data_IF_433222147053
#
_entry.id   IF_433222147053
#
_cell.length_a   1.000
_cell.length_b   1.000
_cell.length_c   1.000
_cell.angle_alpha   90.00
_cell.angle_beta   90.00
_cell.angle_gamma   90.00
#
_symmetry.space_group_name_H-M   'P 1'
#
loop_
_entity.id
_entity.type
_entity.pdbx_description
1 polymer ?
#
# COMPACT_ATOMS: atom_id res chain seq x y z
N UNK A 1 -15.56 21.02 -6.46
CA UNK A 1 -14.37 19.69 -6.32
C UNK A 1 -13.60 19.53 -4.74
N UNK A 2 -13.03 20.33 -4.12
CA UNK A 2 -12.48 20.78 -2.78
C UNK A 2 -13.47 20.54 -1.72
N UNK A 3 -15.18 21.07 -2.32
CA UNK A 3 -15.94 20.97 -1.00
C UNK A 3 -16.84 19.40 -1.27
N UNK A 4 -16.35 18.69 -1.68
CA UNK A 4 -16.76 17.55 -1.71
C UNK A 4 -16.71 16.88 -0.44
N UNK A 5 -14.76 17.07 0.19
CA UNK A 5 -14.31 16.82 0.86
C UNK A 5 -13.99 17.84 2.55
N UNK A 6 -14.78 18.94 2.16
CA UNK A 6 -14.69 19.55 3.11
C UNK A 6 -15.27 20.87 2.67
N UNK A 7 -16.23 21.01 4.34
CA UNK A 7 -17.29 21.81 4.73
C UNK A 7 -17.32 23.06 4.73
N UNK A 8 -16.51 23.19 5.83
CA UNK A 8 -16.36 24.75 6.14
C UNK A 8 -15.36 25.73 4.89
N UNK A 9 -16.18 26.73 4.83
CA UNK A 9 -15.77 27.72 3.89
C UNK A 9 -14.90 28.07 4.41
N UNK A 10 -14.23 28.70 5.98
CA UNK A 10 -13.09 29.04 5.93
C UNK A 10 -11.83 28.18 5.28
N UNK A 11 -12.10 27.11 5.26
CA UNK A 11 -10.91 25.68 5.40
C UNK A 11 -11.18 25.52 3.77
N UNK A 12 -11.85 25.88 3.07
CA UNK A 12 -11.76 25.91 1.73
C UNK A 12 -11.25 27.18 1.16
N UNK A 13 -11.30 28.24 2.06
CA UNK A 13 -10.34 29.73 1.52
C UNK A 13 -9.38 29.34 1.83
N UNK A 14 -8.49 28.96 3.19
CA UNK A 14 -7.12 28.41 3.25
C UNK A 14 -6.51 27.86 2.24
N UNK A 15 -7.40 26.95 2.23
CA UNK A 15 -6.65 25.79 1.29
C UNK A 15 -6.21 26.23 -0.27
N UNK A 16 -7.68 26.92 -0.81
CA UNK A 16 -7.28 28.00 -1.91
C UNK A 16 -6.23 29.51 -1.94
N UNK A 17 -6.27 29.46 -1.01
CA UNK A 17 -5.03 30.90 -0.72
C UNK A 17 -3.70 30.30 -0.76
N UNK A 18 -2.89 29.50 -0.44
CA UNK A 18 -2.04 28.59 -0.02
C UNK A 18 -1.41 28.62 -1.54
N UNK A 19 -0.18 28.71 -1.90
CA UNK A 19 0.17 28.78 -3.19
C UNK A 19 0.07 27.09 -3.94
N UNK A 20 -0.17 26.22 -3.43
CA UNK A 20 -0.69 25.33 -4.34
C UNK A 20 -1.99 25.25 -4.57
N UNK A 21 -2.73 26.18 -3.59
CA UNK A 21 -4.05 26.48 -4.04
C UNK A 21 -4.65 26.12 -5.73
N UNK A 22 -4.03 26.93 -6.52
CA UNK A 22 -4.53 26.78 -7.91
C UNK A 22 -4.70 25.11 -8.34
N UNK A 23 -3.87 24.50 -7.90
CA UNK A 23 -4.28 23.22 -8.06
C UNK A 23 -4.72 22.40 -7.46
N UNK A 24 -5.45 22.99 -6.13
CA UNK A 24 -6.23 22.05 -5.05
C UNK A 24 -7.42 21.26 -5.43
N UNK A 25 -8.01 22.02 -6.29
CA UNK A 25 -9.95 21.41 -7.17
C UNK A 25 -9.03 20.25 -8.03
N UNK A 26 -8.29 20.73 -9.09
CA UNK A 26 -7.69 19.02 -10.05
C UNK A 26 -7.64 18.26 -9.11
N UNK A 27 -6.62 18.60 -7.70
CA UNK A 27 -5.92 17.58 -7.44
C UNK A 27 -6.82 16.48 -6.28
N UNK A 28 -8.06 17.49 -5.46
CA UNK A 28 -9.21 16.57 -5.24
C UNK A 28 -10.16 15.73 -6.28
N UNK A 29 -10.03 16.28 -7.63
CA UNK A 29 -11.09 15.81 -8.68
C UNK A 29 -10.03 14.86 -8.71
N UNK A 30 -8.80 14.10 -9.02
CA UNK A 30 -7.89 12.96 -9.21
C UNK A 30 -7.51 12.42 -7.78
N UNK A 31 -7.87 12.40 -7.08
CA UNK A 31 -7.68 11.67 -5.89
C UNK A 31 -9.68 11.33 -5.90
N UNK A 32 -10.20 11.94 -6.28
CA UNK A 32 -11.78 11.28 -6.26
C UNK A 32 -12.10 10.34 -7.61
N UNK A 33 -11.43 10.82 -8.94
CA UNK A 33 -11.38 9.60 -9.68
C UNK A 33 -10.20 8.07 -9.25
N UNK A 34 -9.37 8.70 -8.58
CA UNK A 34 -8.55 7.33 -8.36
C UNK A 34 -9.43 6.75 -6.95
N UNK A 35 -10.45 6.74 -6.81
CA UNK A 35 -10.90 6.08 -5.51
C UNK A 35 -10.30 6.40 -4.06
N UNK A 36 -10.19 7.57 -3.87
CA UNK A 36 -9.13 7.77 -2.89
C UNK A 36 -10.44 8.03 -1.49
N UNK A 37 -10.28 7.13 -0.69
CA UNK A 37 -11.12 7.27 0.39
C UNK A 37 -11.62 8.82 1.10
N UNK A 38 -12.58 9.42 1.95
CA UNK A 38 -12.71 10.75 1.98
C UNK A 38 -11.55 11.09 3.09
N UNK A 39 -11.21 10.34 3.87
CA UNK A 39 -10.28 10.89 5.13
C UNK A 39 -8.83 10.71 4.51
N UNK A 40 -8.55 9.56 3.35
CA UNK A 40 -6.83 10.00 2.59
C UNK A 40 -7.26 11.43 1.71
N UNK A 41 -8.27 11.36 1.30
CA UNK A 41 -7.92 12.25 -0.02
C UNK A 41 -7.94 13.86 1.11
N UNK A 42 -8.83 13.92 2.41
CA UNK A 42 -8.81 15.01 2.84
C UNK A 42 -7.02 15.25 3.60
N UNK A 43 -6.22 14.24 4.25
CA UNK A 43 -5.02 14.66 4.67
C UNK A 43 -4.08 14.36 3.55
N UNK A 44 -3.97 13.80 2.12
CA UNK A 44 -3.36 14.66 0.92
C UNK A 44 -3.36 16.07 0.83
N UNK A 45 -4.87 15.96 0.54
CA UNK A 45 -5.01 17.57 0.82
C UNK A 45 -4.71 18.48 1.39
N UNK A 46 -4.41 18.51 2.88
CA UNK A 46 -3.85 19.28 3.74
C UNK A 46 -2.13 18.74 3.97
N UNK A 47 -1.82 17.90 3.45
CA UNK A 47 -0.53 17.69 2.70
C UNK A 47 0.03 18.72 2.03
N UNK A 48 -0.45 18.77 0.73
CA UNK A 48 -0.01 19.62 -0.50
C UNK A 48 -0.16 21.17 -0.28
N UNK A 49 -1.37 21.72 0.63
CA UNK A 49 -1.37 23.14 1.06
C UNK A 49 -0.26 22.96 2.47
N UNK A 50 -0.08 22.53 2.79
CA UNK A 50 1.37 22.21 4.08
C UNK A 50 2.50 22.35 3.33
N UNK A 51 2.79 21.64 2.26
CA UNK A 51 3.99 21.91 1.09
C UNK A 51 3.75 23.14 0.72
N UNK A 52 2.82 23.59 0.17
CA UNK A 52 2.69 24.98 -0.36
C UNK A 52 3.05 26.22 1.05
N UNK A 53 2.73 25.96 1.98
CA UNK A 53 3.01 27.01 2.98
C UNK A 53 4.64 27.15 3.21
N UNK A 54 5.00 25.45 3.45
CA UNK A 54 6.46 25.12 3.58
C UNK A 54 7.61 26.00 2.11
N UNK A 55 7.10 25.68 1.24
CA UNK A 55 7.99 25.87 -0.27
C UNK A 55 8.15 27.67 -0.03
N UNK A 56 6.81 28.36 0.02
CA UNK A 56 6.51 29.59 0.24
C UNK A 56 7.94 30.31 1.30
N UNK A 57 8.03 29.57 2.55
CA UNK A 57 9.33 29.87 3.43
C UNK A 57 10.61 29.99 2.72
N UNK A 58 10.84 29.16 1.96
CA UNK A 58 11.68 28.26 1.12
C UNK A 58 12.37 29.57 -0.10
N UNK A 59 11.63 30.65 -0.35
CA UNK A 59 11.28 31.17 -1.73
C UNK A 59 11.39 30.26 -3.22
N UNK A 60 10.57 28.98 -2.95
CA UNK A 60 10.31 28.07 -4.19
C UNK A 60 9.16 28.42 -4.72
N UNK A 61 9.35 27.68 -5.77
CA UNK A 61 8.09 27.72 -6.60
C UNK A 61 7.36 25.96 -6.62
N UNK A 62 6.40 26.24 -6.66
CA UNK A 62 5.57 24.66 -6.78
C UNK A 62 5.78 24.25 -8.61
N UNK A 63 6.04 24.92 -9.41
CA UNK A 63 6.32 24.37 -10.45
C UNK A 63 7.95 23.99 -10.83
N UNK A 64 8.69 24.10 -9.84
CA UNK A 64 10.06 23.57 -9.77
C UNK A 64 10.16 22.26 -8.87
N UNK A 65 8.95 21.51 -8.42
CA UNK A 65 9.08 20.64 -7.48
C UNK A 65 9.32 19.51 -8.25
N UNK A 66 10.64 18.66 -6.95
CA UNK A 66 10.97 17.23 -7.36
C UNK A 66 11.80 16.44 -6.26
N UNK A 67 11.57 15.73 -6.24
CA UNK A 67 11.96 14.89 -5.13
C UNK A 67 13.04 14.87 -4.00
N UNK A 68 13.69 15.80 -4.54
CA UNK A 68 14.84 16.25 -3.66
C UNK A 68 14.26 17.48 -2.62
N UNK A 69 12.83 18.49 -2.97
CA UNK A 69 12.33 19.73 -2.65
C UNK A 69 11.37 18.60 -1.58
N UNK A 70 10.78 17.30 -2.16
CA UNK A 70 10.17 16.75 -0.74
C UNK A 70 11.10 15.69 -0.11
N UNK A 71 11.94 15.38 -0.23
CA UNK A 71 13.07 15.01 1.17
C UNK A 71 13.40 16.13 2.04
N UNK A 72 13.36 17.54 1.71
CA UNK A 72 13.44 18.71 2.41
C UNK A 72 12.33 18.63 3.52
N UNK A 73 11.50 18.75 2.88
CA UNK A 73 9.87 19.17 3.07
C UNK A 73 9.85 18.12 4.07
N UNK A 74 10.33 16.50 3.82
CA UNK A 74 10.32 15.81 5.16
C UNK A 74 11.20 15.87 6.26
N UNK A 75 12.59 16.17 5.90
CA UNK A 75 13.51 16.60 6.99
C UNK A 75 12.69 17.85 7.35
N UNK A 76 12.02 18.62 7.17
CA UNK A 76 11.62 19.96 7.93
C UNK A 76 10.31 19.58 9.09
N UNK A 77 9.70 18.12 8.68
CA UNK A 77 8.50 17.72 9.38
C UNK A 77 8.38 17.71 11.30
N UNK A 78 9.82 16.95 12.00
CA UNK A 78 9.73 17.03 12.50
C UNK A 78 10.63 18.12 13.93
N UNK A 79 10.42 19.63 13.04
CA UNK A 79 10.54 20.69 13.69
C UNK A 79 9.75 22.03 13.26
N UNK A 80 8.26 21.15 12.59
CA UNK A 80 7.71 22.13 11.43
C UNK A 80 6.87 23.29 12.65
N UNK A 81 7.09 24.29 11.75
CA UNK A 81 6.50 25.53 12.49
C UNK A 81 5.47 26.20 11.30
N UNK A 82 4.98 25.86 10.64
CA UNK A 82 4.39 26.33 9.17
C UNK A 82 2.84 26.40 9.49
N UNK A 83 2.58 25.38 10.35
CA UNK A 83 0.85 25.67 10.95
C UNK A 83 0.78 26.41 11.89
N UNK A 84 1.11 26.50 12.91
CA UNK A 84 1.40 27.30 14.27
C UNK A 84 0.87 25.56 15.35
N UNK A 85 -0.75 26.59 15.42
CA UNK A 85 -1.23 25.87 17.15
C UNK A 85 -1.87 24.57 15.92
N UNK A 86 -2.26 24.13 14.27
CA UNK A 86 -2.51 23.22 14.67
C UNK A 86 -1.31 22.14 13.70
N UNK A 87 -0.42 21.88 14.66
CA UNK A 87 0.44 20.81 14.27
C UNK A 87 -0.54 19.61 14.25
N UNK A 88 -1.09 19.08 13.32
CA UNK A 88 -1.45 17.23 13.16
C UNK A 88 -0.57 16.41 13.27
N UNK A 89 -0.68 15.45 13.52
CA UNK A 89 -0.27 13.77 13.32
C UNK A 89 0.16 13.61 11.85
N UNK A 90 1.34 13.91 11.79
CA UNK A 90 1.52 13.87 10.30
C UNK A 90 2.40 12.72 9.63
N UNK A 91 1.77 11.41 10.11
CA UNK A 91 2.26 10.24 9.13
C UNK A 91 1.72 10.29 7.86
N UNK A 92 0.93 10.95 7.37
CA UNK A 92 0.44 11.09 5.76
C UNK A 92 1.09 12.10 4.98
N UNK A 93 2.38 12.71 5.57
CA UNK A 93 2.29 14.45 5.23
C UNK A 93 3.51 14.42 3.89
N UNK A 94 4.41 13.32 4.21
CA UNK A 94 5.00 13.23 2.93
C UNK A 94 4.59 12.06 1.98
N UNK A 95 3.59 10.97 2.32
CA UNK A 95 2.53 10.55 1.59
C UNK A 95 2.01 11.46 0.03
N UNK A 96 0.88 12.71 1.21
CA UNK A 96 0.04 13.43 0.57
C UNK A 96 1.23 14.36 -0.84
N UNK A 97 2.12 14.52 0.33
CA UNK A 97 3.32 15.72 -0.83
C UNK A 97 3.70 15.02 -2.40
N UNK A 98 3.59 13.72 -2.05
CA UNK A 98 4.46 12.90 -3.37
C UNK A 98 2.98 12.54 -4.19
N UNK A 99 1.77 12.50 -3.72
CA UNK A 99 0.95 12.21 -4.49
C UNK A 99 0.37 13.44 -4.95
N UNK A 100 0.40 14.87 -4.62
CA UNK A 100 0.70 15.81 -5.14
C UNK A 100 1.70 16.48 -6.42
N UNK A 101 2.86 16.04 -6.01
CA UNK A 101 4.19 15.73 -7.23
C UNK A 101 3.29 14.98 -8.36
N UNK A 102 2.94 13.85 -8.29
CA UNK A 102 2.53 13.09 -9.33
C UNK A 102 1.75 13.19 -9.87
N UNK A 103 0.52 14.21 -9.11
CA UNK A 103 -0.91 14.80 -9.76
C UNK A 103 -0.16 16.01 -11.08
N UNK A 104 0.93 17.24 -10.76
CA UNK A 104 1.51 17.91 -11.10
C UNK A 104 2.23 17.39 -11.90
N UNK A 105 2.98 16.47 -12.09
CA UNK A 105 3.42 15.43 -13.32
C UNK A 105 2.74 15.32 -14.21
N UNK A 106 1.77 14.11 -13.92
CA UNK A 106 0.49 14.00 -14.31
C UNK A 106 -0.04 15.23 -15.69
N UNK A 107 -0.29 16.16 -15.23
CA UNK A 107 -1.00 17.77 -15.48
C UNK A 107 0.23 18.67 -16.00
N UNK A 108 1.42 18.13 -16.19
CA UNK A 108 2.47 18.67 -16.75
C UNK A 108 2.78 19.88 -16.41
N UNK A 109 2.20 20.39 -15.16
CA UNK A 109 2.06 21.57 -14.08
C UNK A 109 3.74 21.49 -13.51
N UNK A 110 4.58 20.16 -13.30
CA UNK A 110 6.15 19.95 -12.78
C UNK A 110 6.55 19.26 -13.11
N UNK A 111 8.33 20.04 -13.51
CA UNK A 111 9.01 18.68 -14.34
C UNK A 111 8.95 17.48 -14.21
N UNK A 112 9.01 16.66 -15.29
CA UNK A 112 8.80 14.69 -15.23
C UNK A 112 10.35 14.69 -14.42
N UNK A 113 9.77 13.21 -13.87
CA UNK A 113 10.54 13.01 -12.81
C UNK A 113 11.71 12.53 -13.37
N UNK A 114 13.33 13.39 -13.00
CA UNK A 114 14.62 12.46 -13.78
C UNK A 114 14.11 11.53 -13.46
N UNK A 115 14.06 10.16 -14.47
CA UNK A 115 14.22 8.70 -13.87
C UNK A 115 15.19 8.47 -12.75
N UNK A 116 15.06 8.55 -11.66
CA UNK A 116 16.21 8.05 -10.88
C UNK A 116 16.33 6.37 -11.24
N UNK A 117 17.47 6.22 -12.01
CA UNK A 117 17.73 4.98 -12.81
C UNK A 117 18.24 4.46 -11.48
N UNK A 118 17.24 3.41 -10.57
CA UNK A 118 17.41 2.67 -9.69
C UNK A 118 18.92 1.98 -9.85
N UNK A 119 19.77 2.52 -8.62
CA UNK A 119 21.20 1.88 -8.37
C UNK A 119 21.06 -0.02 -8.56
N UNK A 120 21.26 -0.44 -9.89
CA UNK A 120 21.58 -2.05 -9.93
C UNK A 120 21.36 -2.94 -8.82
N UNK A 121 20.66 -3.77 -8.28
CA UNK A 121 20.50 -4.39 -7.32
C UNK A 121 21.94 -5.10 -6.91
N UNK A 122 22.23 -4.88 -6.08
CA UNK A 122 23.73 -6.23 -5.62
C UNK A 122 23.26 -7.75 -5.97
N UNK A 123 24.37 -7.89 -6.94
CA UNK A 123 24.03 -8.94 -7.86
C UNK A 123 23.19 -10.12 -6.83
N UNK A 124 23.68 -10.19 -5.72
CA UNK A 124 23.26 -11.63 -4.79
C UNK A 124 21.84 -11.06 -4.42
N UNK A 125 21.12 -9.97 -4.39
CA UNK A 125 20.07 -9.76 -4.14
C UNK A 125 18.95 -9.85 -5.56
N UNK A 126 19.57 -9.46 -6.54
CA UNK A 126 19.19 -9.77 -7.81
C UNK A 126 18.67 -11.58 -7.98
N UNK A 127 19.36 -12.52 -7.88
CA UNK A 127 19.57 -13.73 -7.96
C UNK A 127 18.83 -14.36 -6.70
N UNK A 128 19.05 -13.82 -5.91
CA UNK A 128 17.78 -14.46 -4.63
C UNK A 128 16.19 -13.58 -5.08
N UNK A 129 16.18 -12.93 -5.40
CA UNK A 129 14.58 -12.39 -6.38
C UNK A 129 14.29 -13.35 -7.06
N UNK A 130 15.42 -13.51 -8.23
CA UNK A 130 15.17 -14.65 -9.23
C UNK A 130 14.84 -16.24 -8.56
N UNK A 131 15.31 -16.68 -7.75
CA UNK A 131 15.22 -17.56 -6.87
C UNK A 131 13.91 -18.15 -6.51
N UNK A 132 13.75 -17.07 -6.00
CA UNK A 132 12.25 -16.83 -5.04
C UNK A 132 10.98 -17.00 -6.17
N UNK A 133 11.26 -16.26 -6.90
CA UNK A 133 10.32 -16.16 -8.40
C UNK A 133 10.11 -17.58 -8.76
N UNK A 134 10.80 -17.92 -9.00
CA UNK A 134 11.22 -19.59 -9.47
C UNK A 134 11.21 -21.41 -8.86
N UNK A 135 11.40 -20.97 -7.44
CA UNK A 135 11.46 -21.73 -6.74
C UNK A 135 10.32 -21.81 -5.76
N UNK A 136 9.75 -20.38 -5.51
CA UNK A 136 8.77 -20.47 -4.07
C UNK A 136 7.68 -19.63 -5.12
N UNK A 137 7.50 -19.28 -6.45
CA UNK A 137 6.54 -18.90 -6.77
C UNK A 137 6.08 -17.51 -6.40
N UNK A 138 6.54 -16.54 -5.66
CA UNK A 138 6.04 -15.35 -4.98
C UNK A 138 6.55 -14.59 -5.48
N UNK A 139 4.99 -13.33 -4.80
CA UNK A 139 4.38 -12.20 -5.72
C UNK A 139 5.61 -11.27 -5.56
N UNK A 140 5.34 -9.66 -6.65
CA UNK A 140 5.97 -8.28 -5.93
C UNK A 140 6.17 -8.09 -4.87
N UNK A 141 4.60 -8.14 -4.45
CA UNK A 141 4.51 -7.13 -3.24
C UNK A 141 4.77 -8.33 -2.33
N UNK A 142 5.73 -9.23 -2.15
CA UNK A 142 6.25 -9.95 -1.34
C UNK A 142 8.05 -9.73 -0.94
N UNK A 143 8.08 -9.62 -2.65
CA UNK A 143 9.69 -9.40 -3.20
C UNK A 143 9.77 -8.18 -2.62
N UNK A 144 9.46 -7.22 -2.76
CA UNK A 144 9.45 -5.81 -2.73
C UNK A 144 9.77 -5.19 -1.23
N UNK A 145 9.00 -6.15 -0.13
CA UNK A 145 9.63 -6.02 1.57
C UNK A 145 10.63 -6.28 1.78
N UNK A 146 11.38 -7.24 0.97
CA UNK A 146 12.30 -8.10 1.39
C UNK A 146 13.65 -7.72 0.43
N UNK A 147 13.69 -7.32 -0.30
CA UNK A 147 14.56 -6.41 -1.60
C UNK A 147 14.93 -5.05 -0.25
N UNK A 148 13.77 -4.49 0.20
CA UNK A 148 14.39 -3.62 1.29
C UNK A 148 14.83 -3.56 2.06
N UNK A 149 14.53 -5.20 3.10
CA UNK A 149 15.23 -5.48 4.37
C UNK A 149 16.82 -6.01 3.61
N UNK A 150 16.98 -6.49 3.01
CA UNK A 150 18.04 -6.87 2.46
C UNK A 150 19.12 -6.04 1.91
N UNK A 151 18.36 -4.49 1.12
CA UNK A 151 19.44 -3.60 0.90
C UNK A 151 20.07 -3.43 2.18
N UNK A 152 19.38 -2.88 3.36
CA UNK A 152 19.29 -2.75 4.71
C UNK A 152 20.54 -3.45 5.28
N UNK A 153 20.09 -5.17 5.17
CA UNK A 153 21.02 -5.96 5.92
C UNK A 153 22.45 -5.91 5.27
N UNK A 154 22.41 -5.96 3.91
CA UNK A 154 23.86 -6.14 3.41
C UNK A 154 24.81 -4.59 3.16
N UNK A 155 23.95 -3.52 3.20
CA UNK A 155 24.63 -2.42 3.83
C UNK A 155 25.60 -2.01 5.39
N UNK A 156 24.59 -2.90 6.04
CA UNK A 156 25.43 -3.19 7.63
C UNK A 156 26.17 -4.09 7.38
N UNK A 157 26.34 -5.00 6.71
CA UNK A 157 27.06 -6.62 7.12
C UNK A 157 27.83 -6.82 5.60
N UNK A 158 28.01 -5.73 4.89
CA UNK A 158 28.46 -6.14 3.40
C UNK A 158 27.80 -7.73 2.61
N UNK A 159 28.34 -7.57 1.19
CA UNK A 159 28.14 -8.15 0.41
C UNK A 159 28.53 -9.78 0.44
N UNK A 160 29.55 -9.84 0.67
CA UNK A 160 30.56 -11.30 0.69
C UNK A 160 29.88 -11.80 1.82
N UNK A 161 29.14 -13.29 1.80
CA UNK A 161 28.59 -14.24 2.01
C UNK A 161 29.57 -14.94 3.15
N UNK A 162 31.11 -15.55 2.67
CA UNK A 162 31.38 -15.93 3.14
C UNK A 162 32.20 -15.27 4.40
N UNK A 163 32.07 -14.23 4.91
CA UNK A 163 32.32 -13.77 5.88
C UNK A 163 30.92 -13.49 6.93
N UNK A 164 30.14 -14.11 6.79
CA UNK A 164 29.29 -14.11 7.82
C UNK A 164 29.11 -14.88 9.06
N UNK A 165 28.94 -14.64 9.54
CA UNK A 165 28.86 -15.38 10.85
C UNK A 165 27.53 -15.26 11.55
N UNK A 166 26.99 -15.67 13.14
CA UNK A 166 26.06 -15.88 13.86
C UNK A 166 25.95 -14.50 14.46
N UNK A 167 27.40 -13.56 14.95
CA UNK A 167 26.92 -12.59 15.39
C UNK A 167 26.70 -11.15 14.51
N UNK A 168 27.44 -11.40 13.38
CA UNK A 168 27.16 -10.25 12.45
C UNK A 168 25.51 -10.25 11.81
N UNK A 169 25.01 -11.41 11.37
CA UNK A 169 23.82 -11.93 10.89
C UNK A 169 22.74 -10.89 12.48
N UNK A 170 23.07 -11.58 13.36
CA UNK A 170 22.28 -11.13 14.66
C UNK A 170 22.35 -9.17 15.09
N UNK A 171 23.17 -8.93 14.93
CA UNK A 171 23.45 -7.41 14.90
C UNK A 171 23.12 -6.75 13.54
N UNK A 172 22.94 -6.93 12.38
CA UNK A 172 22.56 -6.82 11.28
C UNK A 172 20.84 -6.67 11.17
N UNK A 173 20.16 -7.56 11.71
CA UNK A 173 18.91 -7.95 11.96
C UNK A 173 18.24 -7.24 13.24
N UNK A 174 19.25 -6.64 14.46
CA UNK A 174 18.88 -5.91 15.96
C UNK A 174 19.02 -4.50 15.02
N UNK A 175 20.22 -4.11 14.54
CA UNK A 175 19.63 -2.81 13.83
C UNK A 175 18.61 -2.28 12.68
N UNK A 176 18.07 -3.27 12.60
CA UNK A 176 16.51 -3.12 11.35
C UNK A 176 15.52 -3.63 12.43
N UNK A 177 15.25 -4.08 13.68
CA UNK A 177 14.64 -4.36 14.90
C UNK A 177 13.99 -3.70 15.98
N UNK A 178 15.40 -3.08 16.48
CA UNK A 178 15.54 -2.49 17.95
C UNK A 178 14.48 -1.35 17.85
N UNK A 179 13.66 -0.48 16.84
CA UNK A 179 12.79 0.49 16.86
C UNK A 179 11.75 0.21 16.20
N UNK A 180 11.28 -1.13 15.79
CA UNK A 180 10.30 -1.57 15.25
C UNK A 180 8.93 -2.16 15.81
N UNK A 181 7.70 -2.42 15.55
CA UNK A 181 7.03 -3.34 16.14
C UNK A 181 7.03 -5.18 16.04
N UNK A 182 6.60 -6.07 16.49
CA UNK A 182 7.06 -7.14 16.52
C UNK A 182 6.10 -7.93 14.86
N UNK A 183 5.85 -7.22 14.46
CA UNK A 183 5.26 -7.81 13.00
C UNK A 183 6.43 -7.51 11.73
N UNK A 184 7.19 -6.22 11.98
CA UNK A 184 8.28 -6.30 11.34
C UNK A 184 9.19 -6.72 11.87
N UNK A 185 9.71 -7.04 12.85
CA UNK A 185 10.62 -7.67 13.07
C UNK A 185 10.57 -9.18 13.43
N UNK A 186 9.51 -10.23 12.77
CA UNK A 186 9.33 -10.95 12.33
C UNK A 186 9.39 -11.59 10.58
N UNK A 187 8.78 -10.33 9.84
CA UNK A 187 9.24 -10.09 8.79
C UNK A 187 10.97 -9.75 8.09
N UNK A 188 11.61 -9.21 9.07
CA UNK A 188 13.29 -8.91 8.65
C UNK A 188 13.17 -10.37 9.02
N UNK A 189 13.24 -11.11 10.31
CA UNK A 189 14.10 -12.46 10.16
C UNK A 189 13.26 -13.20 9.21
N UNK A 190 11.96 -13.56 8.79
CA UNK A 190 12.08 -14.56 7.68
C UNK A 190 12.24 -14.26 6.60
N UNK A 191 12.29 -12.77 6.07
CA UNK A 191 13.38 -12.15 4.81
C UNK A 191 14.35 -13.17 5.23
N UNK A 192 15.78 -12.59 6.05
CA UNK A 192 17.19 -13.03 6.43
C UNK A 192 17.38 -14.68 6.24
N UNK A 193 16.43 -15.30 6.92
CA UNK A 193 16.27 -16.70 7.00
C UNK A 193 16.13 -17.55 5.23
N UNK A 194 14.98 -16.38 4.72
CA UNK A 194 15.02 -17.33 3.29
C UNK A 194 15.84 -17.26 2.78
N UNK A 195 17.03 -15.73 2.89
CA UNK A 195 17.66 -15.60 2.42
C UNK A 195 18.84 -16.34 2.36
N UNK A 196 19.08 -16.73 3.73
CA UNK A 196 20.08 -17.64 3.79
C UNK A 196 20.12 -18.77 3.33
N UNK A 197 18.98 -19.42 3.39
CA UNK A 197 18.45 -20.60 2.59
C UNK A 197 18.70 -20.38 1.09
N UNK A 198 18.68 -19.36 0.82
CA UNK A 198 19.03 -18.95 -0.60
C UNK A 198 20.63 -19.32 -0.62
N UNK A 199 21.56 -18.67 -0.13
CA UNK A 199 23.20 -19.11 0.11
C UNK A 199 23.62 -20.02 0.32
N UNK A 200 22.81 -20.95 1.05
CA UNK A 200 23.00 -22.22 1.35
C UNK A 200 23.22 -23.31 0.01
N UNK A 201 21.70 -23.22 -0.58
CA UNK A 201 21.60 -23.60 -1.54
C UNK A 201 22.56 -23.59 -2.61
N UNK A 202 23.23 -22.24 -2.73
CA UNK A 202 24.20 -22.17 -3.74
C UNK A 202 26.24 -22.05 -3.47
N UNK A 203 25.79 -23.04 -2.24
CA UNK A 203 26.76 -23.17 -1.54
C UNK A 203 28.02 -21.78 -1.01
N UNK A 204 27.40 -20.84 -1.02
CA UNK A 204 27.95 -19.86 -0.45
C UNK A 204 28.17 -19.29 0.97
N UNK A 205 27.33 -19.65 2.24
CA UNK A 205 27.17 -19.69 3.68
C UNK A 205 26.99 -21.63 3.88
N UNK A 206 27.47 -21.21 5.88
CA UNK A 206 27.64 -22.37 5.98
C UNK A 206 25.94 -23.01 6.58
N UNK A 207 25.38 -23.65 6.06
CA UNK A 207 23.86 -24.08 6.98
C UNK A 207 23.36 -23.83 8.13
N UNK A 208 24.68 -23.89 9.27
CA UNK A 208 24.17 -23.26 10.14
C UNK A 208 24.00 -22.23 11.06
N UNK A 209 24.25 -21.26 9.61
CA UNK A 209 24.10 -19.99 9.90
C UNK A 209 22.35 -19.86 9.99
N UNK A 210 21.48 -20.45 9.40
CA UNK A 210 19.46 -20.12 9.26
C UNK A 210 19.61 -20.58 10.37
N UNK A 211 19.73 -21.11 11.58
CA UNK A 211 19.48 -21.74 13.01
C UNK A 211 19.99 -20.46 13.76
N UNK A 212 21.15 -19.86 12.87
CA UNK A 212 21.82 -18.44 14.15
C UNK A 212 20.88 -17.76 14.61
N UNK A 213 19.81 -17.50 13.54
CA UNK A 213 18.77 -15.93 13.55
C UNK A 213 17.42 -16.89 14.73
N UNK A 214 17.15 -15.36 15.81
CA UNK A 214 16.10 -16.18 16.96
C UNK A 214 15.15 -16.05 16.17
N UNK A 215 13.86 -17.44 16.56
CA UNK A 215 12.67 -17.09 16.51
C UNK A 215 12.17 -16.45 17.49
N UNK A 216 11.21 -15.41 16.65
CA UNK A 216 10.46 -14.55 17.41
C UNK A 216 9.46 -15.20 17.79
N UNK A 217 8.81 -16.08 18.97
CA UNK A 217 7.53 -16.42 19.72
C UNK A 217 6.25 -15.34 19.14
N UNK A 218 5.76 -16.19 18.05
CA UNK A 218 4.00 -15.88 17.94
C UNK A 218 3.42 -17.29 18.25
N UNK A 219 2.94 -16.90 19.22
CA UNK A 219 1.85 -17.99 19.93
C UNK A 219 0.62 -17.50 19.27
N UNK A 220 -0.18 -19.02 18.64
CA UNK A 220 -1.13 -18.54 17.96
C UNK A 220 -2.49 -18.67 18.98
N UNK A 221 -3.15 -17.76 18.49
CA UNK A 221 -4.51 -17.51 19.42
C UNK A 221 -4.06 -16.65 20.93
N UNK A 222 -3.09 -15.84 20.59
CA UNK A 222 -2.76 -15.06 22.29
C UNK A 222 -3.59 -14.13 22.24
N UNK A 223 -4.35 -13.75 21.57
CA UNK A 223 -5.82 -13.10 21.64
C UNK A 223 -6.60 -13.72 20.52
N UNK A 224 -7.71 -13.23 21.22
CA UNK A 224 -9.13 -13.81 20.42
C UNK A 224 -8.85 -12.36 19.16
N UNK A 225 -9.15 -12.49 18.17
CA UNK A 225 -9.62 -11.32 17.09
C UNK A 225 -10.83 -10.41 17.43
N UNK A 226 -10.50 -9.42 16.87
CA UNK A 226 -11.19 -9.10 17.14
C UNK A 226 -12.58 -9.60 15.82
N UNK A 227 -13.54 -9.43 15.80
CA UNK A 227 -14.94 -10.14 15.27
C UNK A 227 -16.33 -8.71 15.47
N UNK A 228 -16.76 -8.91 14.25
CA UNK A 228 -17.85 -8.06 14.11
C UNK A 228 -19.42 -8.69 14.27
N UNK A 229 -20.39 -8.55 15.35
CA UNK A 229 -21.57 -9.20 15.60
C UNK A 229 -22.35 -9.24 13.74
N UNK A 230 -23.46 -10.21 14.47
CA UNK A 230 -24.00 -10.11 12.70
C UNK A 230 -24.83 -9.14 12.86
N UNK A 231 -25.10 -8.41 14.03
CA UNK A 231 -26.13 -7.28 13.78
C UNK A 231 -25.02 -6.26 13.71
N UNK A 232 -23.80 -5.98 13.85
CA UNK A 232 -22.54 -4.90 13.15
C UNK A 232 -22.12 -5.13 11.34
N UNK A 233 -22.44 -6.29 11.15
CA UNK A 233 -22.26 -7.00 10.21
C UNK A 233 -23.82 -6.21 8.65
N UNK A 234 -24.33 -6.69 9.51
CA UNK A 234 -25.85 -6.11 9.03
C UNK A 234 -25.88 -4.44 8.94
N UNK A 235 -25.57 -3.72 9.71
CA UNK A 235 -25.29 -2.55 9.59
C UNK A 235 -24.27 -1.96 8.55
N UNK A 236 -23.32 -2.59 8.45
CA UNK A 236 -22.38 -2.09 7.00
C UNK A 236 -22.99 -2.90 5.79
N UNK A 237 -23.35 -3.49 5.38
CA UNK A 237 -23.94 -3.90 4.24
C UNK A 237 -25.09 -3.01 4.62
N UNK A 238 -25.89 -2.63 5.28
CA UNK A 238 -27.21 -1.67 5.04
C UNK A 238 -26.74 -0.01 4.93
N UNK A 239 -25.81 0.75 5.16
CA UNK A 239 -24.90 1.21 5.26
C UNK A 239 -24.56 1.63 3.53
N UNK A 240 -23.96 1.01 3.13
CA UNK A 240 -23.72 0.92 1.73
C UNK A 240 -25.01 1.01 0.75
N UNK A 241 -25.33 2.57 0.33
CA UNK A 241 -26.21 2.72 -0.75
C UNK A 241 -26.32 1.97 -2.03
N UNK A 242 -27.43 1.13 -2.74
CA UNK A 242 -26.84 0.51 -3.73
C UNK A 242 -27.34 1.14 -5.08
N UNK A 243 -27.81 2.62 -4.83
CA UNK A 243 -27.76 3.44 -6.00
C UNK A 243 -26.73 4.48 -6.29
N UNK A 244 -25.97 4.55 -5.92
CA UNK A 244 -24.91 4.92 -6.13
C UNK A 244 -23.80 3.85 -6.72
N UNK A 245 -22.80 4.48 -7.53
CA UNK A 245 -21.63 3.83 -8.43
C UNK A 245 -20.71 3.33 -6.70
N UNK A 246 -20.04 3.94 -5.79
CA UNK A 246 -19.63 3.52 -4.89
C UNK A 246 -20.28 2.90 -4.25
N UNK A 247 -21.79 2.76 -3.78
CA UNK A 247 -21.98 1.77 -2.57
C UNK A 247 -22.40 0.55 -3.33
N UNK A 248 -22.89 0.56 -4.73
CA UNK A 248 -23.45 -1.05 -5.25
C UNK A 248 -21.68 -1.69 -5.28
N UNK A 249 -20.68 -1.21 -5.38
CA UNK A 249 -19.53 -2.16 -5.73
C UNK A 249 -19.30 -2.28 -3.96
N UNK A 250 -19.53 -1.37 -3.20
CA UNK A 250 -18.72 -1.92 -2.16
C UNK A 250 -19.90 -2.60 -1.09
N UNK A 251 -20.83 -2.69 -1.53
CA UNK A 251 -21.54 -3.41 -1.17
C UNK A 251 -21.70 -4.94 -1.20
N UNK A 252 -21.35 -5.17 -2.64
CA UNK A 252 -20.92 -6.52 -3.66
C UNK A 252 -19.70 -6.93 -3.01
N UNK A 253 -18.95 -5.85 -2.39
CA UNK A 253 -17.51 -6.67 -1.95
C UNK A 253 -17.64 -7.10 -0.42
N UNK A 254 -18.61 -5.93 0.19
CA UNK A 254 -19.04 -6.50 1.64
C UNK A 254 -19.25 -7.99 1.63
N UNK A 255 -20.70 -8.56 0.45
CA UNK A 255 -21.00 -9.77 0.48
C UNK A 255 -19.92 -10.60 0.25
N UNK A 256 -19.34 -10.28 -0.79
CA UNK A 256 -18.00 -10.93 -1.13
C UNK A 256 -16.98 -11.65 -0.11
N UNK A 257 -16.72 -10.39 0.95
CA UNK A 257 -15.86 -10.71 2.13
C UNK A 257 -16.46 -11.79 3.26
N UNK A 258 -18.14 -11.04 3.35
CA UNK A 258 -19.01 -11.83 4.58
C UNK A 258 -19.47 -12.90 4.52
N UNK A 259 -19.77 -13.58 3.32
CA UNK A 259 -20.59 -14.69 3.24
C UNK A 259 -19.80 -15.80 2.64
N UNK A 260 -18.57 -15.40 1.70
CA UNK A 260 -17.92 -16.45 1.00
C UNK A 260 -16.54 -16.40 1.62
N UNK A 261 -16.30 -15.22 2.66
CA UNK A 261 -15.36 -15.22 3.24
C UNK A 261 -13.65 -15.12 2.30
N UNK A 262 -14.14 -14.23 1.01
CA UNK A 262 -12.58 -14.29 0.46
C UNK A 262 -11.93 -13.23 0.87
N UNK A 263 -10.52 -13.52 0.57
CA UNK A 263 -9.26 -12.21 0.76
C UNK A 263 -9.73 -11.07 -0.36
N UNK A 264 -9.47 -9.76 0.30
CA UNK A 264 -9.39 -8.98 -0.55
C UNK A 264 -8.79 -8.49 -1.87
N UNK A 265 -7.80 -9.39 -1.67
CA UNK A 265 -6.93 -9.67 -2.80
C UNK A 265 -7.59 -10.95 -3.69
N UNK A 266 -8.26 -11.65 -3.34
CA UNK A 266 -9.06 -12.55 -4.03
C UNK A 266 -10.04 -11.78 -5.13
N UNK A 267 -11.09 -10.76 -4.28
CA UNK A 267 -11.53 -10.43 -4.69
C UNK A 267 -11.53 -9.39 -5.60
N UNK A 268 -10.67 -8.61 -5.38
CA UNK A 268 -9.42 -7.34 -6.33
C UNK A 268 -9.74 -8.34 -7.54
N UNK A 269 -8.64 -9.30 -7.61
CA UNK A 269 -8.69 -9.93 -9.13
C UNK A 269 -9.32 -10.96 -9.82
N UNK A 270 -10.40 -10.85 -9.27
CA UNK A 270 -11.75 -11.39 -9.97
C UNK A 270 -12.52 -11.03 -10.49
N UNK A 271 -12.37 -12.28 -11.96
CA UNK A 271 -12.81 -12.06 -13.48
C UNK A 271 -14.02 -11.96 -13.68
N UNK A 272 -14.72 -11.36 -15.06
CA UNK A 272 -16.29 -11.92 -15.43
C UNK A 272 -16.49 -13.71 -15.67
N UNK A 273 -14.61 -13.81 -16.21
CA UNK A 273 -14.96 -15.16 -16.20
C UNK A 273 -14.79 -16.26 -15.07
N UNK A 274 -14.64 -16.09 -14.13
CA UNK A 274 -14.69 -16.49 -12.72
C UNK A 274 -15.87 -17.13 -12.11
N UNK A 275 -16.80 -16.13 -12.80
CA UNK A 275 -18.15 -15.79 -12.17
C UNK A 275 -18.85 -16.84 -13.12
N UNK A 276 -19.17 -18.54 -12.83
CA UNK A 276 -20.63 -19.67 -13.67
C UNK A 276 -21.50 -18.98 -13.11
N UNK A 277 -22.45 -18.18 -13.78
CA UNK A 277 -24.00 -17.68 -13.71
C UNK A 277 -25.02 -18.94 -14.10
N UNK A 278 -24.75 -19.73 -15.06
CA UNK A 278 -25.09 -20.77 -15.28
C UNK A 278 -25.72 -21.81 -14.36
N UNK A 279 -24.51 -21.99 -13.32
CA UNK A 279 -24.58 -23.42 -12.00
C UNK A 279 -24.39 -22.34 -11.05
N UNK A 280 -24.74 -21.20 -10.54
CA UNK A 280 -24.66 -20.21 -9.32
C UNK A 280 -22.93 -20.50 -8.63
N UNK A 281 -21.74 -20.44 -9.43
CA UNK A 281 -20.64 -20.61 -8.93
C UNK A 281 -19.77 -19.26 -9.17
N UNK A 282 -18.59 -19.82 -8.19
CA UNK A 282 -17.52 -18.71 -8.31
C UNK A 282 -16.39 -19.48 -8.16
N UNK A 283 -15.27 -19.22 -9.43
CA UNK A 283 -14.20 -20.24 -9.82
C UNK A 283 -13.22 -19.22 -8.74
N UNK A 284 -12.40 -19.36 -7.61
CA UNK A 284 -11.85 -18.18 -6.95
C UNK A 284 -10.04 -19.18 -7.00
N UNK A 285 -9.03 -18.34 -7.21
CA UNK A 285 -7.73 -18.93 -6.81
C UNK A 285 -6.69 -18.58 -5.88
N UNK A 286 -6.78 -19.03 -4.31
CA UNK A 286 -6.74 -18.55 -3.60
C UNK A 286 -4.98 -18.68 -3.28
N UNK A 287 -4.36 -18.63 -2.44
CA UNK A 287 -2.94 -18.17 -1.46
C UNK A 287 -2.73 -19.63 -2.02
N UNK A 288 -1.57 -19.48 -3.25
CA UNK A 288 -0.83 -21.27 -3.78
C UNK A 288 -1.23 -21.18 -5.31
N UNK A 289 -2.15 -20.49 -6.30
CA UNK A 289 -2.84 -20.56 -7.05
C UNK A 289 -3.44 -22.17 -7.59
N UNK A 290 -4.16 -22.36 -6.25
CA UNK A 290 -4.92 -23.81 -6.32
C UNK A 290 -6.51 -22.93 -6.49
N UNK A 291 -7.12 -23.84 -7.66
CA UNK A 291 -8.54 -23.19 -8.03
C UNK A 291 -9.27 -23.84 -7.09
N UNK A 292 -10.57 -23.01 -6.39
CA UNK A 292 -11.61 -23.41 -5.65
C UNK A 292 -12.79 -23.15 -6.25
N UNK A 293 -13.88 -23.84 -6.16
CA UNK A 293 -15.14 -24.10 -6.49
C UNK A 293 -15.95 -23.31 -5.09
N UNK A 294 -16.77 -21.94 -4.94
CA UNK A 294 -17.40 -21.98 -4.01
C UNK A 294 -18.91 -21.54 -4.90
N UNK A 295 -20.17 -21.94 -3.72
CA UNK A 295 -20.96 -21.57 -4.34
C UNK A 295 -21.70 -19.95 -4.64
N UNK A 296 -22.32 -19.53 -5.55
CA UNK A 296 -22.74 -18.08 -5.55
C UNK A 296 -23.88 -17.80 -4.87
N UNK A 297 -23.97 -17.18 -3.47
CA UNK A 297 -24.91 -16.82 -3.12
C UNK A 297 -26.21 -16.05 -3.87
N UNK A 298 -27.33 -16.02 -3.79
CA UNK A 298 -28.60 -15.14 -4.77
C UNK A 298 -27.81 -13.61 -4.22
N UNK A 299 -28.03 -13.22 -2.65
CA UNK A 299 -27.61 -11.87 -2.43
C UNK A 299 -26.23 -11.41 -2.79
N UNK A 300 -25.27 -12.11 -3.17
CA UNK A 300 -24.00 -11.91 -3.88
C UNK A 300 -23.97 -11.73 -5.38
N UNK A 301 -24.85 -12.79 -5.83
CA UNK A 301 -25.09 -12.75 -7.53
C UNK A 301 -25.63 -11.13 -7.47
N UNK A 302 -26.82 -10.61 -6.86
CA UNK A 302 -27.82 -9.52 -7.38
C UNK A 302 -27.15 -8.33 -6.84
N UNK A 303 -25.96 -8.75 -6.04
CA UNK A 303 -25.40 -7.37 -5.82
C UNK A 303 -24.51 -6.75 -6.39
N UNK A 304 -23.49 -8.15 -7.33
CA UNK A 304 -22.40 -8.28 -8.28
C UNK A 304 -23.15 -7.70 -9.59
N UNK A 305 -24.40 -8.26 -10.19
CA UNK A 305 -25.00 -8.29 -11.38
C UNK A 305 -25.80 -6.83 -11.19
N UNK A 306 -25.72 -5.51 -10.08
CA UNK A 306 -26.37 -4.69 -9.47
C UNK A 306 -25.21 -3.55 -10.16
N UNK A 307 -24.00 -3.68 -9.66
CA UNK A 307 -22.47 -3.13 -9.46
C UNK A 307 -22.58 -3.16 -11.53
N UNK A 308 -22.23 -4.34 -11.82
CA UNK A 308 -21.83 -4.43 -13.28
C UNK A 308 -22.37 -3.84 -13.96
N UNK A 309 -23.78 -4.82 -14.47
CA UNK A 309 -24.67 -3.41 -15.39
C UNK A 309 -25.31 -1.94 -14.73
N UNK A 310 -25.38 -2.08 -13.53
CA UNK A 310 -26.23 -0.42 -14.02
C UNK A 310 -24.39 0.47 -13.35
N UNK A 311 -23.44 0.16 -13.04
CA UNK A 311 -22.86 1.00 -12.07
C UNK A 311 -21.09 1.22 -12.68
N UNK A 312 -21.01 0.10 -13.42
CA UNK A 312 -19.87 -0.54 -13.48
C UNK A 312 -19.25 0.64 -14.69
N UNK A 313 -18.34 1.25 -14.61
CA UNK A 313 -17.85 2.12 -16.09
C UNK A 313 -17.97 0.91 -17.64
N UNK A 314 -18.21 1.41 -18.50
CA UNK A 314 -17.51 0.65 -19.45
C UNK A 314 -15.52 0.53 -20.14
N UNK A 315 -15.84 0.09 -19.67
CA UNK A 315 -13.94 0.25 -20.02
C UNK A 315 -13.55 -1.40 -20.16
N UNK A 316 -12.63 -1.98 -20.97
CA UNK A 316 -11.32 -3.06 -21.37
C UNK A 316 -11.02 -3.10 -20.04
N UNK A 317 -11.62 -3.88 -19.20
CA UNK A 317 -10.60 -4.82 -18.24
C UNK A 317 -11.06 -5.81 -18.08
N UNK A 318 -11.12 -7.11 -17.44
CA UNK A 318 -11.68 -8.09 -17.14
C UNK A 318 -11.96 -8.52 -16.06
N UNK A 319 -11.43 -7.58 -15.17
CA UNK A 319 -11.85 -7.86 -13.73
C UNK A 319 -13.43 -7.11 -13.35
N UNK A 320 -13.92 -7.92 -12.39
CA UNK A 320 -15.56 -7.29 -11.79
C UNK A 320 -15.38 -5.82 -11.55
N UNK A 321 -14.62 -5.54 -10.33
CA UNK A 321 -14.20 -4.47 -9.60
C UNK A 321 -13.21 -3.62 -10.40
N UNK A 322 -13.61 -1.89 -10.43
CA UNK A 322 -12.64 -1.19 -10.65
C UNK A 322 -12.59 0.25 -9.25
#
# INVERSE_FOLDING_TARGET
MLKSYFKLDHTLRRLRAEPTGRYMDDFAETLRIKGYGAWAAQAYLRAAAHLGIWIKQQDFSVTKLDEKVIAEFARHLPSCRCLGKNRGIYDDAVIGARHFLNHLRETGMAPAGTPVEKPPLPTIIDGFERWMRQHRGVSESTLTPYRLILTKLLGAIGETPGNYNAHILRRGVELQTSRCGRSWAKLVITTVRMFLRYLVVHNLCDPALVDALPTIAHWKRASCPDYLSKEEVEKLIVACNPATAEGARDMAVLLLLVRLGLRAGDIVHLRHADIDWEHGALHVSGKGRRLSVLPLPQDVGDAILNYVEHWRPDVRDEHVFL
#
